data_IF_924232684912
#
_entry.id   IF_924232684912
#
_cell.length_a   1.000
_cell.length_b   1.000
_cell.length_c   1.000
_cell.angle_alpha   90.00
_cell.angle_beta   90.00
_cell.angle_gamma   90.00
#
_symmetry.space_group_name_H-M   'P 1'
#
loop_
_entity.id
_entity.type
_entity.pdbx_description
1 polymer ?
#
# COMPACT_ATOMS: atom_id res chain seq x y z
N UNK A 1 -30.04 11.19 19.47
CA UNK A 1 -29.89 9.56 19.59
C UNK A 1 -29.99 8.59 17.65
N UNK A 2 -30.34 8.60 16.79
CA UNK A 2 -30.11 7.85 16.32
C UNK A 2 -29.20 8.50 14.96
N UNK A 3 -28.89 9.50 14.64
CA UNK A 3 -27.87 10.06 14.31
C UNK A 3 -26.57 9.59 14.91
N UNK A 4 -26.31 9.20 16.11
CA UNK A 4 -25.38 9.30 17.06
C UNK A 4 -24.88 7.71 16.71
N UNK A 5 -25.78 6.73 16.66
CA UNK A 5 -26.08 5.60 16.71
C UNK A 5 -25.61 4.88 15.28
N UNK A 6 -26.20 5.97 13.87
CA UNK A 6 -25.86 5.45 12.63
C UNK A 6 -24.21 5.99 12.65
N UNK A 7 -23.76 6.72 13.09
CA UNK A 7 -22.06 6.84 13.10
C UNK A 7 -20.98 5.85 13.91
N UNK A 8 -21.62 5.27 14.98
CA UNK A 8 -21.45 4.23 15.83
C UNK A 8 -20.90 3.28 15.03
N UNK A 9 -22.17 2.70 14.17
CA UNK A 9 -22.84 1.48 13.13
C UNK A 9 -21.73 1.82 12.19
N UNK A 10 -21.42 2.62 11.14
CA UNK A 10 -20.42 3.08 10.28
C UNK A 10 -18.62 2.73 10.77
N UNK A 11 -18.57 3.26 11.91
CA UNK A 11 -17.42 2.89 12.26
C UNK A 11 -17.16 1.42 12.84
N UNK A 12 -17.64 1.08 13.17
CA UNK A 12 -17.94 -0.52 13.71
C UNK A 12 -17.36 -1.73 12.41
N UNK A 13 -17.96 -1.63 11.15
CA UNK A 13 -17.63 -2.55 10.17
C UNK A 13 -16.67 -2.30 9.98
N UNK A 14 -16.17 -0.80 9.49
CA UNK A 14 -14.93 -0.68 9.19
C UNK A 14 -13.53 -1.04 10.62
N UNK A 15 -13.77 -1.28 11.57
CA UNK A 15 -12.85 -1.62 12.11
C UNK A 15 -12.69 -3.35 12.45
N UNK A 16 -13.75 -3.61 12.03
CA UNK A 16 -13.96 -5.38 12.16
C UNK A 16 -13.71 -5.63 11.07
N UNK A 17 -13.48 -4.53 9.60
CA UNK A 17 -12.96 -5.19 8.60
C UNK A 17 -11.19 -4.55 8.50
N UNK A 18 -10.64 -4.23 9.58
CA UNK A 18 -9.48 -3.99 9.89
C UNK A 18 -9.17 -5.36 10.80
N UNK A 19 -9.92 -4.98 11.91
CA UNK A 19 -9.10 -6.12 12.83
C UNK A 19 -9.35 -7.72 12.76
N UNK A 20 -10.63 -8.25 11.62
CA UNK A 20 -10.50 -9.60 11.43
C UNK A 20 -9.51 -9.88 10.71
N UNK A 21 -9.17 -9.56 9.49
CA UNK A 21 -8.06 -10.15 8.96
C UNK A 21 -6.75 -10.14 9.12
N UNK A 22 -6.53 -8.85 10.01
CA UNK A 22 -5.59 -8.56 11.09
C UNK A 22 -5.66 -10.25 11.83
N UNK A 23 -6.51 -10.01 12.65
CA UNK A 23 -6.77 -11.59 14.29
C UNK A 23 -6.64 -12.95 13.05
N UNK A 24 -7.10 -12.69 11.81
CA UNK A 24 -6.92 -14.40 11.26
C UNK A 24 -5.54 -14.64 10.61
N UNK A 25 -5.06 -13.29 9.75
CA UNK A 25 -3.33 -13.45 9.99
C UNK A 25 -2.58 -14.00 11.39
N UNK A 26 -3.07 -13.02 12.20
CA UNK A 26 -2.12 -13.48 13.62
C UNK A 26 -2.23 -14.65 14.24
N UNK A 27 -3.47 -15.10 13.61
CA UNK A 27 -4.25 -16.68 14.33
C UNK A 27 -2.95 -17.87 13.40
N UNK A 28 -2.75 -17.24 12.17
CA UNK A 28 -2.13 -17.90 11.32
C UNK A 28 -0.60 -18.03 11.88
N UNK A 29 -0.11 -16.93 12.14
CA UNK A 29 1.24 -16.84 12.85
C UNK A 29 1.92 -17.75 14.02
N UNK A 30 0.39 -17.58 15.19
CA UNK A 30 0.10 -18.26 16.37
C UNK A 30 0.47 -20.02 15.75
N UNK A 31 -0.50 -19.97 15.17
CA UNK A 31 -0.63 -21.85 14.87
C UNK A 31 0.45 -22.49 14.11
N UNK A 32 1.16 -21.55 12.75
CA UNK A 32 1.88 -21.70 12.82
C UNK A 32 3.17 -21.95 13.40
N UNK A 33 3.49 -21.63 14.61
CA UNK A 33 4.66 -21.10 15.20
C UNK A 33 5.71 -20.54 15.04
N UNK A 34 5.26 -19.13 14.40
CA UNK A 34 6.30 -18.12 13.77
C UNK A 34 6.65 -17.44 14.87
N UNK A 35 8.30 -16.83 14.81
CA UNK A 35 8.45 -15.96 16.05
C UNK A 35 7.71 -14.59 15.83
N UNK A 36 7.40 -14.21 17.22
CA UNK A 36 7.59 -15.06 18.68
C UNK A 36 6.94 -16.19 19.42
N UNK A 37 5.75 -16.26 18.56
CA UNK A 37 4.94 -17.34 19.31
C UNK A 37 5.37 -18.90 18.90
N UNK A 38 6.14 -18.54 18.49
CA UNK A 38 7.78 -20.29 18.19
C UNK A 38 8.80 -20.44 17.90
N UNK A 39 9.21 -21.34 17.32
CA UNK A 39 10.59 -21.32 17.12
C UNK A 39 10.91 -20.88 15.47
N UNK A 40 9.81 -21.17 14.81
CA UNK A 40 9.91 -20.99 13.16
C UNK A 40 10.02 -19.30 12.77
N UNK A 41 11.04 -19.15 11.74
CA UNK A 41 11.76 -17.88 11.28
C UNK A 41 9.92 -17.33 10.61
N UNK A 42 9.80 -16.50 11.43
CA UNK A 42 8.96 -15.36 10.18
C UNK A 42 9.46 -14.40 9.06
N UNK A 43 10.53 -14.72 8.41
CA UNK A 43 11.62 -13.53 7.83
C UNK A 43 11.83 -15.25 6.51
N UNK A 44 10.90 -15.16 5.36
CA UNK A 44 10.72 -15.80 4.57
C UNK A 44 10.96 -15.66 3.15
N UNK A 45 11.97 -16.27 2.22
CA UNK A 45 12.44 -16.40 0.75
C UNK A 45 13.32 -14.68 1.10
N UNK A 46 12.78 -13.60 0.04
CA UNK A 46 13.55 -12.47 0.21
C UNK A 46 12.88 -11.40 1.22
N UNK A 47 12.51 -11.66 2.44
CA UNK A 47 11.98 -11.18 3.30
C UNK A 47 13.60 -11.20 4.47
N UNK A 48 14.15 -12.32 4.49
CA UNK A 48 15.28 -12.83 5.04
C UNK A 48 16.43 -12.09 4.09
N UNK A 49 16.59 -12.45 2.58
CA UNK A 49 17.63 -11.89 2.21
C UNK A 49 17.85 -10.42 1.72
N UNK A 50 16.84 -9.76 1.48
CA UNK A 50 16.61 -8.19 1.49
C UNK A 50 16.17 -7.31 1.71
N UNK A 51 14.36 -7.75 2.19
CA UNK A 51 13.75 -6.92 2.99
C UNK A 51 14.39 -6.63 4.68
N UNK A 52 14.33 -7.42 5.19
CA UNK A 52 14.95 -7.08 6.84
C UNK A 52 16.25 -6.65 7.21
N UNK A 53 17.33 -7.05 6.20
CA UNK A 53 18.59 -6.29 6.13
C UNK A 53 18.45 -4.96 5.25
N UNK A 54 17.86 -4.48 4.56
CA UNK A 54 17.42 -3.15 4.04
C UNK A 54 16.62 -2.12 5.31
N UNK A 55 15.57 -2.81 5.95
CA UNK A 55 15.17 -2.13 6.89
C UNK A 55 15.99 -1.83 8.04
N UNK A 56 16.78 -2.59 8.25
CA UNK A 56 17.63 -2.88 9.48
C UNK A 56 18.67 -1.42 9.03
N UNK A 57 19.52 -1.43 7.97
CA UNK A 57 19.78 -0.71 8.18
C UNK A 57 19.33 1.05 7.09
N UNK A 58 18.38 0.94 6.98
CA UNK A 58 17.49 1.94 7.14
C UNK A 58 17.20 2.88 8.70
N UNK A 59 17.16 2.19 9.51
CA UNK A 59 16.87 2.55 11.00
C UNK A 59 17.63 2.61 11.33
N UNK A 60 18.84 2.27 11.33
CA UNK A 60 20.46 2.86 11.58
C UNK A 60 20.49 4.18 10.90
N UNK A 61 20.59 4.64 9.42
CA UNK A 61 20.73 5.43 8.75
C UNK A 61 19.90 6.28 9.82
N UNK A 62 18.77 6.17 9.76
CA UNK A 62 17.59 7.52 10.51
C UNK A 62 17.92 7.46 11.64
N UNK A 63 18.57 7.19 12.71
CA UNK A 63 18.97 6.97 13.80
C UNK A 63 20.26 7.52 13.84
N UNK A 64 21.65 7.42 13.12
CA UNK A 64 22.68 7.94 13.05
C UNK A 64 22.81 9.43 12.71
N UNK A 65 21.25 9.80 11.32
CA UNK A 65 21.94 10.69 10.40
C UNK A 65 22.76 10.56 9.47
N UNK A 66 22.91 8.92 8.98
CA UNK A 66 23.78 8.41 8.07
C UNK A 66 23.18 8.82 6.52
N UNK A 67 24.08 9.08 6.01
CA UNK A 67 23.72 9.66 4.19
C UNK A 67 22.72 8.65 3.78
N UNK A 68 22.06 9.38 3.14
CA UNK A 68 21.09 8.55 2.19
C UNK A 68 21.15 8.09 0.66
N UNK A 69 22.29 8.73 0.41
CA UNK A 69 22.79 8.66 -1.14
C UNK A 69 23.71 7.36 -1.46
N UNK A 70 24.05 6.65 -0.47
CA UNK A 70 25.18 5.71 -0.35
C UNK A 70 25.00 4.66 0.39
N UNK A 71 24.77 2.97 -0.15
CA UNK A 71 24.92 1.95 0.73
C UNK A 71 26.15 1.16 0.28
N UNK A 72 27.57 1.20 1.18
CA UNK A 72 28.60 0.33 0.73
C UNK A 72 28.17 -1.51 1.04
N UNK A 73 27.42 -1.77 1.98
CA UNK A 73 27.46 -2.85 2.45
C UNK A 73 26.33 -4.05 1.35
N UNK A 74 25.91 -3.29 0.44
CA UNK A 74 24.83 -3.81 -0.67
C UNK A 74 25.95 -4.37 -1.91
N UNK A 75 26.25 -5.26 -2.53
CA UNK A 75 26.47 -5.66 -4.37
C UNK A 75 27.67 -4.24 -4.30
N UNK A 76 28.59 -4.19 -3.58
CA UNK A 76 30.00 -3.56 -3.61
C UNK A 76 29.50 -1.81 -3.32
N UNK A 77 28.45 -1.52 -3.34
CA UNK A 77 28.09 -0.26 -3.23
C UNK A 77 26.79 -0.04 -3.85
N UNK A 78 25.83 0.62 -3.70
CA UNK A 78 24.64 1.18 -4.23
C UNK A 78 23.90 2.38 -4.61
N UNK A 79 23.43 3.38 -5.23
CA UNK A 79 22.34 4.67 -5.17
C UNK A 79 21.70 4.13 -3.90
N UNK A 80 21.89 4.67 -3.09
CA UNK A 80 20.82 4.20 -1.85
C UNK A 80 19.25 4.66 -1.47
N UNK A 81 18.92 5.73 -2.76
CA UNK A 81 17.63 6.24 -3.10
C UNK A 81 16.76 5.88 -3.91
N UNK A 82 17.44 5.24 -5.24
CA UNK A 82 16.39 3.75 -6.13
C UNK A 82 16.17 2.48 -5.28
N UNK A 83 16.79 2.32 -4.28
CA UNK A 83 16.82 1.22 -3.23
C UNK A 83 15.48 1.37 -2.29
N UNK A 84 15.80 2.81 -1.95
CA UNK A 84 14.75 3.17 -0.58
C UNK A 84 13.37 2.98 -1.72
N UNK A 85 13.22 4.15 -2.45
CA UNK A 85 12.08 4.15 -3.43
C UNK A 85 11.55 2.80 -3.78
N UNK A 86 12.26 1.78 -3.60
CA UNK A 86 11.60 0.28 -4.39
C UNK A 86 10.84 -0.41 -2.99
N UNK A 87 12.33 -0.40 -1.85
CA UNK A 87 12.07 -1.25 -0.68
C UNK A 87 11.67 -0.35 0.85
N UNK A 88 11.57 0.71 0.53
CA UNK A 88 11.94 1.21 2.31
C UNK A 88 11.33 2.44 2.01
N UNK A 89 10.47 3.11 1.02
CA UNK A 89 9.47 4.18 1.07
C UNK A 89 8.11 3.89 1.75
N UNK A 90 8.00 2.82 2.48
CA UNK A 90 6.44 2.63 3.03
C UNK A 90 6.57 3.40 4.46
N UNK A 91 5.88 4.66 4.65
CA UNK A 91 5.62 5.48 5.80
C UNK A 91 5.71 4.73 7.53
N UNK A 92 5.00 3.44 6.91
CA UNK A 92 5.11 2.80 8.35
C UNK A 92 6.29 1.75 8.57
N UNK A 93 7.64 2.27 7.97
CA UNK A 93 8.59 1.71 7.93
C UNK A 93 9.43 3.15 9.03
N UNK A 94 9.48 4.25 9.25
CA UNK A 94 9.24 5.01 9.60
C UNK A 94 9.47 5.26 11.33
N UNK A 95 8.03 4.34 11.53
CA UNK A 95 8.32 3.82 12.91
C UNK A 95 9.05 3.35 13.77
N UNK A 96 9.84 2.70 12.75
CA UNK A 96 10.94 1.55 13.25
C UNK A 96 12.23 2.64 13.86
N UNK A 97 11.97 3.75 13.96
CA UNK A 97 13.45 4.50 15.09
C UNK A 97 12.63 4.15 16.27
N UNK A 98 11.30 4.18 16.79
CA UNK A 98 10.93 4.18 17.95
C UNK A 98 10.76 2.70 18.54
N UNK A 99 11.56 1.71 17.99
CA UNK A 99 11.65 0.56 18.22
C UNK A 99 13.07 0.02 18.80
N UNK A 100 13.39 -0.90 19.74
CA UNK A 100 14.09 -1.25 20.55
C UNK A 100 14.89 -2.05 19.41
N UNK A 101 16.26 -1.95 19.15
CA UNK A 101 17.03 -3.19 17.91
C UNK A 101 16.69 -4.58 18.26
N UNK A 102 16.49 -5.08 19.42
CA UNK A 102 16.13 -6.65 20.04
C UNK A 102 14.91 -6.66 19.62
N UNK A 103 14.09 -5.69 19.15
CA UNK A 103 12.56 -5.83 18.92
C UNK A 103 11.94 -6.06 16.94
N UNK A 104 13.05 -5.76 16.25
CA UNK A 104 13.10 -4.95 15.14
C UNK A 104 11.84 -6.53 14.43
N UNK A 105 12.30 -7.49 14.39
CA UNK A 105 11.89 -8.79 13.76
C UNK A 105 10.38 -8.88 14.32
N UNK A 106 10.03 -8.62 15.20
CA UNK A 106 8.74 -8.91 16.06
C UNK A 106 7.68 -7.21 15.46
N UNK A 107 8.43 -6.48 15.04
CA UNK A 107 7.85 -4.86 14.91
C UNK A 107 8.18 -5.34 12.92
N UNK A 108 8.60 -5.88 12.13
CA UNK A 108 8.42 -6.45 10.78
C UNK A 108 7.31 -7.29 10.46
N UNK A 109 7.51 -8.46 11.45
CA UNK A 109 5.95 -8.93 11.59
C UNK A 109 4.98 -8.27 11.51
N UNK A 110 4.69 -7.64 12.72
CA UNK A 110 3.59 -6.63 13.27
C UNK A 110 3.26 -5.61 11.67
N UNK A 111 4.08 -5.06 10.93
CA UNK A 111 4.16 -4.74 10.38
C UNK A 111 2.88 -5.26 8.85
N UNK A 112 3.27 -6.81 8.61
CA UNK A 112 2.89 -7.49 7.71
C UNK A 112 1.12 -8.10 7.89
N UNK A 113 1.04 -7.63 9.35
CA UNK A 113 0.16 -8.15 9.66
C UNK A 113 -1.07 -6.39 9.62
N UNK A 114 -0.39 -5.59 9.83
CA UNK A 114 -1.06 -4.38 9.95
C UNK A 114 -1.36 -3.80 8.41
N UNK A 115 -0.38 -4.24 7.67
CA UNK A 115 -0.41 -3.82 6.10
C UNK A 115 -1.79 -4.78 5.77
N UNK A 116 -2.07 -6.11 5.65
CA UNK A 116 -2.88 -6.71 5.69
C UNK A 116 -4.41 -6.40 6.53
N UNK A 117 -4.62 -6.08 7.78
CA UNK A 117 -5.78 -5.43 8.08
C UNK A 117 -6.13 -3.74 7.42
N UNK A 118 -5.35 -3.23 6.98
CA UNK A 118 -5.34 -2.39 6.43
C UNK A 118 -5.73 -2.10 4.69
N UNK A 119 -5.54 -3.13 4.14
CA UNK A 119 -5.87 -3.99 2.93
C UNK A 119 -7.39 -4.11 3.16
N UNK A 120 -7.75 -4.95 4.12
CA UNK A 120 -9.22 -4.93 4.35
C UNK A 120 -10.14 -4.24 4.89
N UNK A 121 -9.41 -2.78 5.66
CA UNK A 121 -9.92 -1.80 5.75
C UNK A 121 -10.68 -1.06 4.73
N UNK A 122 -9.69 -0.97 3.56
CA UNK A 122 -9.39 -0.37 2.52
C UNK A 122 -10.51 -0.40 1.49
N UNK A 123 -10.41 -2.09 1.43
CA UNK A 123 -11.64 -2.26 0.51
C UNK A 123 -13.01 -2.18 1.24
N UNK A 124 -13.46 -2.66 2.69
CA UNK A 124 -14.19 -1.79 3.29
C UNK A 124 -14.79 -0.10 2.85
N UNK A 125 -14.13 0.47 2.97
CA UNK A 125 -13.97 1.76 2.21
C UNK A 125 -14.87 1.97 0.41
N UNK A 126 -13.53 1.13 0.34
CA UNK A 126 -13.64 0.84 -1.49
C UNK A 126 -15.47 0.51 -1.31
N UNK A 127 -15.83 -0.51 -1.23
CA UNK A 127 -17.39 -1.26 -1.53
C UNK A 127 -18.10 -0.28 -0.64
N UNK A 128 -17.81 0.33 0.67
CA UNK A 128 -19.02 1.32 1.26
C UNK A 128 -19.04 2.52 -0.11
N UNK A 129 -18.24 3.18 -0.54
CA UNK A 129 -18.27 4.15 -1.77
C UNK A 129 -18.54 3.71 -2.77
N UNK A 130 -18.34 2.75 -3.22
CA UNK A 130 -18.84 2.02 -4.78
C UNK A 130 -20.40 1.47 -4.28
N UNK A 131 -20.64 1.26 -3.46
CA UNK A 131 -22.42 0.45 -3.39
C UNK A 131 -23.50 1.16 -2.44
N UNK A 132 -22.34 2.53 -1.60
CA UNK A 132 -23.55 3.61 -0.93
C UNK A 132 -23.86 2.98 0.38
N UNK A 133 -23.60 1.55 0.75
CA UNK A 133 -24.10 0.45 1.77
C UNK A 133 -23.51 0.50 2.90
N UNK A 134 -23.71 0.45 4.03
CA UNK A 134 -22.69 0.67 5.32
C UNK A 134 -23.55 -0.86 6.11
N UNK A 135 -22.97 -1.94 6.06
CA UNK A 135 -23.78 -3.39 6.23
C UNK A 135 -22.80 -4.34 6.99
N UNK A 136 -23.00 -5.49 7.88
CA UNK A 136 -22.11 -6.30 8.28
C UNK A 136 -21.50 -6.74 6.84
N UNK A 137 -22.04 -7.26 5.99
CA UNK A 137 -21.15 -7.76 4.43
C UNK A 137 -20.23 -7.26 3.96
N UNK A 138 -19.79 -5.76 4.65
CA UNK A 138 -18.58 -5.72 4.63
C UNK A 138 -17.49 -6.31 4.77
N UNK A 139 -17.60 -7.12 6.42
CA UNK A 139 -16.60 -7.53 6.81
C UNK A 139 -16.00 -8.87 6.48
N UNK A 140 -16.90 -9.89 5.68
CA UNK A 140 -16.71 -11.00 5.45
C UNK A 140 -16.10 -10.49 3.33
N UNK A 141 -16.26 -9.92 2.92
CA UNK A 141 -15.79 -9.55 1.72
C UNK A 141 -14.79 -8.40 1.49
N UNK A 142 -14.01 -7.67 2.90
CA UNK A 142 -13.16 -7.31 2.92
C UNK A 142 -12.05 -8.14 3.47
N UNK A 143 -12.54 -9.09 4.12
CA UNK A 143 -11.81 -10.57 4.82
C UNK A 143 -11.41 -11.57 3.57
N UNK A 144 -12.43 -11.82 2.51
CA UNK A 144 -12.02 -12.16 0.80
C UNK A 144 -10.39 -11.86 0.65
N UNK A 145 -11.02 -10.29 0.35
CA UNK A 145 -9.75 -9.50 -0.45
C UNK A 145 -8.48 -9.72 0.41
N UNK A 146 -8.67 -9.50 1.80
CA UNK A 146 -7.41 -8.70 2.68
C UNK A 146 -6.35 -10.92 2.83
N UNK A 147 -7.28 -11.43 2.57
CA UNK A 147 -6.48 -13.29 3.06
C UNK A 147 -7.20 -13.82 1.57
N UNK A 148 -6.41 -13.16 0.33
CA UNK A 148 -6.93 -13.79 -0.67
C UNK A 148 -5.46 -15.12 -0.77
N UNK A 149 -5.58 -15.28 -1.85
CA UNK A 149 -4.53 -16.65 -1.86
C UNK A 149 -3.16 -15.91 -2.66
N UNK A 150 -3.29 -14.84 -3.19
CA UNK A 150 -2.06 -13.82 -3.48
C UNK A 150 -1.55 -13.20 -2.03
N UNK A 151 -2.15 -12.61 -1.24
CA UNK A 151 -1.71 -13.07 0.36
C UNK A 151 -1.33 -14.31 1.11
N UNK A 152 -1.82 -15.37 0.75
CA UNK A 152 -1.46 -16.10 1.86
C UNK A 152 -0.37 -16.81 0.99
N UNK A 153 0.05 -17.09 0.26
CA UNK A 153 0.93 -16.99 -0.83
C UNK A 153 2.55 -16.32 -0.85
N UNK A 154 2.46 -15.22 -0.57
CA UNK A 154 3.14 -13.82 -0.66
C UNK A 154 3.34 -13.07 0.48
N UNK A 155 2.77 -13.39 1.23
CA UNK A 155 2.69 -12.14 3.08
C UNK A 155 4.14 -11.75 3.01
N UNK A 156 4.95 -12.40 2.43
CA UNK A 156 6.71 -12.07 2.89
C UNK A 156 6.97 -11.41 1.72
N UNK A 157 6.57 -11.04 0.61
CA UNK A 157 6.49 -10.17 -0.07
C UNK A 157 5.89 -8.07 0.53
N UNK A 158 6.47 -8.48 1.58
CA UNK A 158 6.13 -6.79 2.77
C UNK A 158 5.63 -5.28 1.94
N UNK A 159 6.57 -5.73 1.00
CA UNK A 159 6.57 -4.31 -0.09
C UNK A 159 5.52 -4.34 -1.17
N UNK A 160 5.18 -5.42 -1.64
CA UNK A 160 3.89 -5.35 -2.28
C UNK A 160 2.38 -5.24 -1.55
N UNK A 161 2.44 -5.44 -0.30
CA UNK A 161 1.54 -5.43 0.91
C UNK A 161 0.92 -3.72 0.56
N UNK A 162 1.79 -2.78 0.76
CA UNK A 162 1.22 -1.47 0.55
C UNK A 162 0.71 -1.35 -0.95
N UNK A 163 0.67 -1.70 -1.99
CA UNK A 163 0.04 -1.29 -3.15
C UNK A 163 -1.49 -2.54 -2.92
N UNK A 164 -1.27 -3.51 -2.34
CA UNK A 164 -2.83 -4.30 -2.12
C UNK A 164 -3.32 -3.61 -1.29
N UNK A 165 -3.29 -2.76 -0.52
CA UNK A 165 -4.04 -1.89 0.40
C UNK A 165 -4.10 -0.87 0.02
N UNK A 166 -3.68 -0.18 -0.87
CA UNK A 166 -4.17 1.20 -1.55
C UNK A 166 -4.65 1.27 -2.77
N UNK A 167 -5.02 0.21 -3.59
CA UNK A 167 -5.41 0.01 -4.96
C UNK A 167 -7.25 -0.09 -4.33
N UNK A 168 -7.61 -0.43 -3.05
CA UNK A 168 -8.93 -0.16 -3.43
C UNK A 168 -9.28 1.44 -2.49
N UNK A 169 -8.38 1.95 -1.79
CA UNK A 169 -9.00 3.26 -1.62
C UNK A 169 -8.34 4.44 -2.83
N UNK A 170 -7.49 3.58 -3.80
CA UNK A 170 -7.32 4.30 -5.30
C UNK A 170 -8.81 4.54 -5.83
N UNK A 171 -9.47 3.44 -6.18
CA UNK A 171 -10.80 3.10 -6.46
C UNK A 171 -11.84 3.50 -6.18
N UNK A 172 -12.06 3.70 -4.49
CA UNK A 172 -12.92 4.17 -3.86
C UNK A 172 -12.92 5.94 -4.18
N UNK A 173 -11.54 6.37 -4.51
CA UNK A 173 -11.20 7.75 -4.50
C UNK A 173 -11.78 7.84 -6.01
N UNK A 174 -11.65 7.42 -6.98
CA UNK A 174 -11.86 7.00 -8.75
C UNK A 174 -13.49 7.17 -8.58
N UNK A 175 -14.17 6.58 -7.60
CA UNK A 175 -15.46 6.40 -7.94
C UNK A 175 -15.98 7.32 -7.14
N UNK A 176 -15.61 8.07 -6.08
CA UNK A 176 -16.33 9.86 -5.39
C UNK A 176 -15.41 10.71 -6.32
N UNK A 177 -14.55 11.23 -7.04
CA UNK A 177 -14.35 11.67 -8.12
C UNK A 177 -15.31 11.46 -9.49
N UNK A 178 -15.63 10.57 -9.85
CA UNK A 178 -17.01 10.56 -11.10
C UNK A 178 -17.99 10.87 -10.37
N UNK A 179 -18.60 10.55 -9.46
CA UNK A 179 -19.77 10.57 -8.92
C UNK A 179 -20.09 12.21 -8.52
N UNK A 180 -18.85 12.87 -7.31
CA UNK A 180 -19.16 13.63 -6.80
C UNK A 180 -18.24 14.66 -6.84
N UNK A 181 -17.53 14.31 -7.36
CA UNK A 181 -16.24 15.83 -8.20
C UNK A 181 -15.34 15.76 -6.71
N UNK A 182 -15.32 14.52 -6.01
CA UNK A 182 -14.47 14.99 -4.49
C UNK A 182 -13.44 13.95 -4.76
N UNK A 183 -12.06 15.13 -5.40
CA UNK A 183 -10.81 15.14 -5.66
C UNK A 183 -9.75 14.25 -5.19
N UNK A 184 -9.70 14.59 -3.77
CA UNK A 184 -9.02 14.75 -2.60
C UNK A 184 -8.15 13.10 -2.54
N UNK A 185 -9.70 11.88 -2.12
CA UNK A 185 -9.23 11.03 -1.83
C UNK A 185 -8.48 10.13 -2.98
N UNK A 186 -8.76 10.05 -4.24
CA UNK A 186 -7.85 9.95 -5.51
C UNK A 186 -6.55 10.38 -5.47
N UNK A 187 -6.07 11.31 -5.47
CA UNK A 187 -5.24 12.23 -5.86
C UNK A 187 -4.06 11.55 -4.67
N UNK A 188 -5.10 11.63 -2.88
CA UNK A 188 -4.04 11.58 -2.09
C UNK A 188 -3.10 9.69 -2.02
N UNK A 189 -4.32 9.24 -2.59
CA UNK A 189 -4.46 7.64 -2.28
C UNK A 189 -3.09 6.95 -3.66
N UNK A 190 -3.45 7.90 -4.22
CA UNK A 190 -2.19 7.62 -5.73
C UNK A 190 -1.00 8.13 -5.26
N UNK A 191 -0.76 9.38 -4.47
CA UNK A 191 0.20 9.96 -4.56
C UNK A 191 1.28 8.90 -3.35
N UNK A 192 0.60 8.41 -2.35
CA UNK A 192 0.48 7.74 -1.46
C UNK A 192 0.96 6.01 -2.05
N UNK A 193 0.51 5.50 -2.51
CA UNK A 193 0.91 4.38 -3.64
C UNK A 193 2.01 5.05 -4.39
N UNK A 194 2.23 5.55 -4.99
CA UNK A 194 3.35 5.98 -5.87
C UNK A 194 4.84 6.02 -4.91
N UNK A 195 4.26 6.81 -4.09
CA UNK A 195 5.49 6.95 -2.61
C UNK A 195 5.97 5.82 -2.17
N UNK A 196 4.64 4.71 -1.99
CA UNK A 196 5.14 3.82 -0.90
C UNK A 196 5.94 2.78 -2.17
N UNK A 197 5.57 2.74 -3.24
CA UNK A 197 6.15 1.62 -4.28
C UNK A 197 6.03 1.90 -5.51
N UNK A 198 7.03 2.92 -6.10
CA UNK A 198 6.73 3.28 -7.95
C UNK A 198 6.51 2.16 -8.81
N UNK A 199 7.04 0.89 -8.42
CA UNK A 199 6.38 -0.17 -9.23
C UNK A 199 5.68 -0.85 -9.49
N UNK A 200 4.85 -1.11 -8.15
CA UNK A 200 3.56 -1.29 -7.89
C UNK A 200 2.64 -0.96 -8.58
N UNK A 201 2.99 0.56 -8.05
CA UNK A 201 1.77 1.56 -8.15
C UNK A 201 1.54 1.88 -9.91
N UNK A 202 2.73 1.00 -10.81
CA UNK A 202 2.18 1.80 -12.03
C UNK A 202 0.73 0.19 -12.29
N UNK A 203 1.32 -0.58 -12.38
CA UNK A 203 0.14 -1.37 -12.23
C UNK A 203 -0.86 -1.13 -11.99
N UNK A 204 -0.99 -0.49 -10.53
CA UNK A 204 -2.51 0.10 -9.81
C UNK A 204 -2.57 1.21 -10.57
N UNK A 205 -2.16 1.67 -11.35
CA UNK A 205 -2.73 2.77 -11.88
C UNK A 205 -3.23 2.17 -13.68
N UNK A 206 -2.60 1.10 -14.15
CA UNK A 206 -3.05 0.66 -15.50
C UNK A 206 -4.50 -0.25 -14.95
N UNK A 207 -4.38 -0.92 -13.51
CA UNK A 207 -5.84 -1.53 -13.25
C UNK A 207 -6.83 -0.08 -13.10
N UNK A 208 -7.12 1.08 -12.26
CA UNK A 208 -7.64 1.88 -11.72
C UNK A 208 -7.65 2.69 -13.89
N UNK A 209 -6.97 3.05 -14.58
CA UNK A 209 -7.76 3.27 -15.90
C UNK A 209 -8.22 2.67 -16.42
N UNK A 210 -8.26 0.99 -16.57
CA UNK A 210 -8.96 0.16 -17.09
C UNK A 210 -9.98 0.03 -16.21
N UNK A 211 -10.63 0.51 -15.11
CA UNK A 211 -11.40 0.42 -14.21
C UNK A 211 -12.44 1.86 -14.52
N UNK A 212 -11.74 3.03 -14.97
CA UNK A 212 -12.07 4.06 -15.47
C UNK A 212 -13.24 3.90 -16.64
N UNK A 213 -12.34 3.38 -17.92
CA UNK A 213 -12.86 2.97 -18.82
C UNK A 213 -14.35 2.22 -18.91
N UNK A 214 -14.17 1.04 -17.69
CA UNK A 214 -15.24 0.40 -17.34
C UNK A 214 -16.66 0.87 -16.90
N UNK A 215 -15.95 1.96 -15.69
CA UNK A 215 -17.25 2.74 -15.28
C UNK A 215 -17.83 3.99 -16.67
N UNK A 216 -16.79 4.17 -17.50
CA UNK A 216 -17.54 5.38 -18.01
C UNK A 216 -18.30 4.57 -19.84
N UNK A 217 -17.82 3.01 -19.71
CA UNK A 217 -18.87 2.33 -20.98
C UNK A 217 -20.08 1.96 -20.00
N UNK A 218 -20.07 1.57 -18.70
CA UNK A 218 -21.30 0.74 -18.25
C UNK A 218 -22.34 2.09 -18.12
N UNK A 219 -21.49 3.31 -17.74
CA UNK A 219 -22.37 4.61 -17.67
C UNK A 219 -22.31 5.71 -18.90
N UNK A 220 -22.58 5.12 -19.78
CA UNK A 220 -22.14 6.07 -21.12
C UNK A 220 -23.61 7.12 -21.40
N UNK A 221 -23.18 8.16 -21.30
CA UNK A 221 -23.94 9.47 -21.44
C UNK A 221 -23.61 10.70 -22.14
N UNK A 222 -22.98 10.16 -22.98
CA UNK A 222 -22.05 10.84 -24.23
C UNK A 222 -20.75 11.39 -24.31
N UNK A 223 -20.25 11.61 -25.76
CA UNK A 223 -18.82 12.30 -25.32
C UNK A 223 -18.58 13.43 -24.79
N UNK A 224 -19.33 14.34 -24.73
CA UNK A 224 -19.09 15.71 -24.04
C UNK A 224 -18.66 15.10 -22.16
N UNK A 225 -19.83 14.23 -21.67
CA UNK A 225 -19.37 13.80 -20.24
C UNK A 225 -18.32 12.73 -19.97
N UNK A 226 -17.76 12.00 -20.99
CA UNK A 226 -16.80 11.06 -20.98
C UNK A 226 -15.73 12.36 -21.26
N UNK A 227 -15.44 13.08 -22.03
CA UNK A 227 -14.19 14.40 -21.90
C UNK A 227 -13.88 14.47 -20.67
N UNK A 228 -14.96 15.09 -20.13
CA UNK A 228 -15.22 16.27 -18.80
C UNK A 228 -14.50 15.02 -17.68
N UNK A 229 -15.35 13.57 -17.48
CA UNK A 229 -14.59 13.08 -16.72
C UNK A 229 -13.01 12.09 -16.49
N UNK A 230 -12.36 11.96 -18.37
CA UNK A 230 -11.26 12.17 -18.58
C UNK A 230 -10.20 13.05 -18.06
N UNK A 231 -10.74 14.22 -18.45
CA UNK A 231 -9.59 15.63 -18.11
C UNK A 231 -10.08 15.39 -17.19
N UNK A 232 -10.89 15.65 -15.65
CA UNK A 232 -10.77 15.07 -14.29
C UNK A 232 -9.84 14.21 -13.57
N UNK A 233 -9.75 13.15 -14.39
CA UNK A 233 -9.02 12.53 -13.89
C UNK A 233 -8.05 12.18 -14.29
N UNK A 234 -7.79 12.44 -15.33
CA UNK A 234 -6.56 13.02 -15.65
C UNK A 234 -5.49 13.86 -15.08
N UNK A 235 -6.13 15.22 -14.91
CA UNK A 235 -5.72 16.13 -13.85
C UNK A 235 -4.92 15.90 -12.36
N UNK A 236 -6.14 14.97 -11.85
CA UNK A 236 -5.56 14.49 -10.61
C UNK A 236 -5.12 13.25 -10.02
N UNK A 237 -4.70 12.46 -11.32
CA UNK A 237 -3.49 11.73 -11.63
C UNK A 237 -2.43 12.76 -11.68
N UNK A 238 -2.36 13.62 -12.62
CA UNK A 238 -1.07 14.44 -12.77
C UNK A 238 -0.22 15.10 -11.49
N UNK A 239 -1.79 15.68 -10.64
CA UNK A 239 -1.73 15.99 -9.47
C UNK A 239 -0.71 15.11 -8.41
N UNK A 240 -1.53 13.92 -8.43
CA UNK A 240 -0.65 12.84 -7.51
C UNK A 240 0.66 12.39 -7.75
N UNK A 241 1.08 12.37 -9.29
CA UNK A 241 2.22 12.30 -9.97
C UNK A 241 2.79 13.02 -9.36
N UNK A 242 2.61 14.52 -9.45
CA UNK A 242 3.51 15.50 -9.35
C UNK A 242 3.67 15.56 -7.79
N UNK A 243 2.94 14.92 -6.38
CA UNK A 243 3.22 15.31 -5.22
C UNK A 243 4.09 13.84 -5.53
N UNK A 244 4.25 13.16 -5.79
CA UNK A 244 5.30 11.70 -5.93
C UNK A 244 6.73 12.22 -6.15
N UNK A 245 6.51 13.20 -7.74
CA UNK A 245 7.85 13.64 -8.05
C UNK A 245 8.98 13.83 -7.39
N UNK A 246 8.85 14.43 -6.24
CA UNK A 246 10.14 14.45 -4.89
C UNK A 246 10.82 12.67 -5.08
N UNK A 247 10.02 12.26 -4.80
CA UNK A 247 11.15 10.72 -4.94
C UNK A 247 10.74 9.97 -6.24
N UNK A 248 10.08 10.10 -7.64
CA UNK A 248 10.03 9.32 -8.96
C UNK A 248 11.48 10.13 -9.35
N UNK A 249 11.91 11.35 -9.49
CA UNK A 249 12.78 11.89 -10.43
C UNK A 249 13.89 11.91 -10.19
N UNK A 250 14.19 11.77 -8.33
CA UNK A 250 16.06 11.50 -8.12
C UNK A 250 15.80 9.91 -8.51
N UNK A 251 15.15 8.70 -8.31
CA UNK A 251 14.70 7.23 -8.42
C UNK A 251 14.90 7.56 -10.06
N UNK A 252 14.24 7.52 -10.62
CA UNK A 252 14.28 7.50 -12.72
C UNK A 252 15.74 8.33 -12.98
N UNK A 253 16.68 9.11 -12.00
CA UNK A 253 17.55 9.78 -12.85
C UNK A 253 18.64 8.40 -12.17
N UNK A 254 18.66 8.03 -10.86
CA UNK A 254 19.66 7.23 -10.31
C UNK A 254 19.01 5.84 -10.75
N UNK A 255 18.54 5.29 -11.69
CA UNK A 255 17.91 3.98 -12.20
C UNK A 255 18.88 4.05 -13.50
N UNK A 256 18.82 5.48 -14.24
CA UNK A 256 19.45 5.69 -15.88
C UNK A 256 20.83 5.25 -15.42
N UNK A 257 21.43 5.28 -14.59
CA UNK A 257 23.14 5.57 -14.10
C UNK A 257 23.42 4.37 -13.50
N UNK A 258 22.25 3.28 -13.41
CA UNK A 258 22.52 1.41 -13.13
C UNK A 258 22.88 0.58 -14.20
N UNK A 259 23.74 -0.33 -13.90
CA UNK A 259 24.01 -1.01 -15.16
C UNK A 259 23.18 -2.05 -15.24
N UNK A 260 21.91 -2.37 -14.80
CA UNK A 260 20.80 -2.98 -15.13
C UNK A 260 19.99 -2.28 -16.40
N UNK A 261 19.97 -0.91 -16.94
CA UNK A 261 19.52 -0.18 -17.61
C UNK A 261 20.41 -0.35 -18.75
N UNK A 262 21.50 -0.16 -18.57
CA UNK A 262 22.64 -0.46 -19.73
C UNK A 262 22.25 -2.04 -20.85
N UNK A 263 22.02 -2.93 -20.09
CA UNK A 263 21.89 -4.16 -20.60
C UNK A 263 20.26 -4.70 -21.18
N UNK A 264 18.85 -3.56 -20.74
CA UNK A 264 18.61 -3.86 -21.66
C UNK A 264 18.08 -2.80 -22.94
#
# INVERSE_FOLDING_TARGET
MQKIDRTRRKRRYLALSFAVPFGVMLLCFILGGLWPFGDRQVLAHDMWHQYYPFFVSFREKLRSGGSLQYLREAGMGIGYLPLYAYYLSSPLYLLSVLVPASLLREFFALLVLTKIGLAGLFFAVFLRTAFRRNEPALVPFSMMYALCSFVAGYYWNIIWLDALALLPLMLAGMVSLLREGRFRLYTLALALSLLCNYYLSFFCCIFVGLSFFVWCICRWDGWKRFFRRFCRIALCTLLGVGMAAVLLLPTLYGLQNTLSLIHI
#
